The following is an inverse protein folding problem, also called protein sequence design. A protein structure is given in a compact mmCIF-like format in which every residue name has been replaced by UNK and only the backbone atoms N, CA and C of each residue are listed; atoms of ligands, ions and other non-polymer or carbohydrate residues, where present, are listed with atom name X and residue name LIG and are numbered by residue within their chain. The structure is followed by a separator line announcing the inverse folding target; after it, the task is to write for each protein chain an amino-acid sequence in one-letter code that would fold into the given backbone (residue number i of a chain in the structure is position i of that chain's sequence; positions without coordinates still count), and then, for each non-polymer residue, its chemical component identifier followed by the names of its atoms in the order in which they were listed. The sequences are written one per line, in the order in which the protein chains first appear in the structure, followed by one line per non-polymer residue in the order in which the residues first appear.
data_IF_021960231267
#
_entry.id   IF_021960231267
#
_cell.length_a   1.000
_cell.length_b   1.000
_cell.length_c   1.000
_cell.angle_alpha   90.00
_cell.angle_beta   90.00
_cell.angle_gamma   90.00
#
_symmetry.space_group_name_H-M   'P 1'
#
loop_
_entity.id
_entity.type
_entity.pdbx_description
1 polymer ?
#
# COMPACT_ATOMS: atom_id res chain seq x y z
N UNK A 1 -1.75 18.01 -16.58
CA UNK A 1 -1.24 17.07 -15.42
C UNK A 1 -1.53 15.64 -16.14
N UNK A 2 -0.53 14.76 -15.68
CA UNK A 2 -0.17 13.36 -16.29
C UNK A 2 -1.29 13.01 -16.37
N UNK A 3 -1.74 11.76 -16.70
CA UNK A 3 -3.45 10.97 -16.63
C UNK A 3 -3.05 9.84 -15.45
N UNK A 4 -1.66 9.74 -15.36
CA UNK A 4 -1.59 8.80 -13.49
C UNK A 4 -1.38 9.49 -12.53
N UNK A 5 -1.25 10.97 -12.49
CA UNK A 5 -1.44 11.42 -11.65
C UNK A 5 -2.91 11.87 -10.36
N UNK A 6 -3.64 11.70 -11.02
CA UNK A 6 -4.84 10.92 -9.67
C UNK A 6 -4.71 9.70 -8.99
N UNK A 7 -3.68 8.46 -9.85
CA UNK A 7 -3.11 7.17 -9.08
C UNK A 7 -2.54 7.31 -8.22
N UNK A 8 -1.57 8.06 -8.01
CA UNK A 8 -0.10 8.24 -7.47
C UNK A 8 -0.95 8.97 -6.34
N UNK A 9 -1.60 9.87 -6.31
CA UNK A 9 -2.15 10.71 -5.09
C UNK A 9 -3.58 10.30 -4.31
N UNK A 10 -4.09 9.38 -4.72
CA UNK A 10 -5.25 7.71 -4.35
C UNK A 10 -4.20 6.84 -3.47
N UNK A 11 -3.39 6.41 -4.09
CA UNK A 11 -2.84 5.39 -3.37
C UNK A 11 -1.89 6.13 -2.32
N UNK A 12 -1.32 7.03 -2.67
CA UNK A 12 -0.10 8.03 -1.64
C UNK A 12 -1.51 8.33 -0.23
N UNK A 13 -2.53 8.79 -0.68
CA UNK A 13 -3.34 8.93 0.58
C UNK A 13 -3.80 7.88 1.25
N UNK A 14 -4.36 6.75 0.84
CA UNK A 14 -4.46 5.09 1.20
C UNK A 14 -3.16 4.86 2.37
N UNK A 15 -2.20 5.03 1.77
CA UNK A 15 -0.87 4.80 2.36
C UNK A 15 -0.37 5.67 3.54
N UNK A 16 -0.65 7.02 3.22
CA UNK A 16 -1.13 8.08 4.60
C UNK A 16 -1.84 7.47 5.66
N UNK A 17 -3.06 7.42 5.40
CA UNK A 17 -4.62 7.54 6.18
C UNK A 17 -3.83 5.95 7.02
N UNK A 18 -3.57 5.12 6.62
CA UNK A 18 -3.25 3.59 7.12
C UNK A 18 -1.83 4.05 8.22
N UNK A 19 -1.37 4.34 7.66
CA UNK A 19 0.16 5.13 8.79
C UNK A 19 -0.73 5.93 10.25
N UNK A 20 -1.31 7.05 9.82
CA UNK A 20 -1.68 7.97 10.58
C UNK A 20 -2.80 7.19 11.61
N UNK A 21 -3.75 6.15 11.16
CA UNK A 21 -4.32 5.37 12.22
C UNK A 21 -3.22 4.80 13.13
N UNK A 22 -2.19 4.11 12.47
CA UNK A 22 -1.53 2.80 13.61
C UNK A 22 -0.75 4.18 14.22
N UNK A 23 -0.74 5.89 13.77
CA UNK A 23 0.20 6.56 14.65
C UNK A 23 -0.58 7.05 15.97
N UNK A 24 -1.87 7.44 15.39
CA UNK A 24 -3.13 8.12 16.34
C UNK A 24 -3.29 7.12 17.45
N UNK A 25 -3.24 5.72 16.86
CA UNK A 25 -4.51 4.89 17.81
C UNK A 25 -3.29 4.46 19.03
N UNK A 26 -1.99 5.03 18.96
CA UNK A 26 -0.66 4.24 19.55
C UNK A 26 -0.67 2.35 19.24
N UNK A 27 -1.28 2.25 18.19
CA UNK A 27 -1.05 0.71 17.38
C UNK A 27 -0.40 0.50 17.01
N UNK A 28 0.94 0.63 16.93
CA UNK A 28 2.38 0.66 15.84
C UNK A 28 2.50 -0.84 15.78
N UNK A 29 1.82 -1.27 14.18
CA UNK A 29 2.19 -2.26 13.63
C UNK A 29 3.67 -2.39 13.25
N UNK A 30 4.79 -2.41 12.98
CA UNK A 30 5.34 -2.06 12.23
C UNK A 30 6.07 -2.69 11.14
N UNK A 31 5.15 -4.04 10.35
CA UNK A 31 4.78 -4.28 9.46
C UNK A 31 4.32 -3.86 8.36
N UNK A 32 2.90 -2.90 9.42
CA UNK A 32 2.41 -2.19 8.54
C UNK A 32 2.41 -0.92 7.89
N UNK A 33 3.51 -0.28 8.79
CA UNK A 33 3.97 0.83 8.55
C UNK A 33 4.70 1.00 7.35
N UNK A 34 5.89 -0.52 7.89
CA UNK A 34 7.24 -0.23 6.94
C UNK A 34 6.11 -0.56 4.96
N UNK A 35 5.31 -1.64 4.99
CA UNK A 35 4.71 -1.68 4.37
C UNK A 35 4.43 -0.55 3.05
N UNK A 36 3.52 0.22 3.93
CA UNK A 36 2.73 1.70 3.19
C UNK A 36 3.85 2.25 3.03
N UNK A 37 5.14 2.32 3.74
CA UNK A 37 6.40 3.47 3.38
C UNK A 37 7.07 2.77 1.95
N UNK A 38 7.10 1.51 1.73
CA UNK A 38 7.52 0.46 0.25
C UNK A 38 6.41 1.56 -0.97
N UNK A 39 5.19 1.10 -0.65
CA UNK A 39 4.59 2.02 -1.66
C UNK A 39 4.78 3.41 -2.11
N UNK A 40 4.81 4.14 -0.92
CA UNK A 40 5.35 5.50 -0.61
C UNK A 40 6.38 5.56 -1.84
N UNK A 41 7.64 5.12 -1.34
CA UNK A 41 8.78 4.99 -1.81
C UNK A 41 8.99 4.92 -3.28
N UNK A 42 8.12 4.06 -3.97
CA UNK A 42 8.02 3.27 -4.97
C UNK A 42 7.38 4.61 -5.50
N UNK A 43 5.97 4.93 -5.52
CA UNK A 43 5.92 5.76 -6.25
C UNK A 43 6.23 6.91 -6.16
N UNK A 44 7.38 7.94 -5.63
CA UNK A 44 8.05 9.05 -5.37
C UNK A 44 9.17 8.79 -6.41
N UNK A 45 9.98 7.08 -6.35
CA UNK A 45 11.23 6.81 -7.32
C UNK A 45 10.30 6.94 -8.98
N UNK A 46 8.99 5.99 -8.95
CA UNK A 46 8.46 6.23 -10.34
C UNK A 46 7.99 7.56 -11.11
N UNK A 47 7.33 8.18 -9.94
CA UNK A 47 7.00 9.68 -10.22
C UNK A 47 8.29 10.59 -10.82
N UNK A 48 9.89 10.30 -10.40
CA UNK A 48 10.98 10.93 -10.87
C UNK A 48 11.19 10.65 -12.09
N UNK A 49 10.84 9.20 -12.64
CA UNK A 49 10.90 8.76 -13.80
C UNK A 49 12.07 7.72 -14.18
N UNK A 50 12.93 7.50 -12.94
CA UNK A 50 13.86 7.12 -12.11
C UNK A 50 14.06 5.41 -12.32
N UNK A 51 12.66 5.01 -12.00
CA UNK A 51 12.57 3.22 -11.86
C UNK A 51 12.21 2.50 -13.38
N UNK A 52 12.89 1.98 -13.54
CA UNK A 52 12.83 0.65 -14.98
C UNK A 52 11.20 0.09 -14.90
N UNK A 53 10.25 0.43 -15.58
CA UNK A 53 8.80 -0.16 -15.85
C UNK A 53 8.88 -1.76 -15.77
N UNK A 54 9.70 -2.23 -16.33
CA UNK A 54 9.97 -3.98 -15.44
C UNK A 54 10.23 -3.97 -13.89
N UNK A 55 10.78 -3.59 -13.10
CA UNK A 55 10.23 -3.49 -11.81
C UNK A 55 9.30 -2.75 -11.05
N UNK A 56 8.33 -2.77 -11.78
CA UNK A 56 6.80 -2.31 -11.55
C UNK A 56 5.91 -2.64 -10.25
N UNK A 57 6.10 -4.52 -10.96
CA UNK A 57 5.20 -5.53 -10.15
C UNK A 57 5.87 -5.04 -8.42
N UNK A 58 7.47 -5.46 -8.50
CA UNK A 58 8.00 -5.92 -7.21
C UNK A 58 7.87 -5.33 -6.30
N UNK A 59 7.64 -4.02 -6.27
CA UNK A 59 6.92 -3.30 -4.69
C UNK A 59 5.46 -3.71 -4.07
N UNK A 60 5.03 -3.74 -5.27
CA UNK A 60 3.08 -4.15 -4.79
C UNK A 60 3.30 -6.17 -4.62
N UNK A 61 4.67 -6.34 -4.77
CA UNK A 61 4.18 -7.79 -4.76
C UNK A 61 5.44 -8.11 -3.07
N UNK A 62 5.90 -6.84 -2.82
CA UNK A 62 6.75 -7.32 -1.31
C UNK A 62 5.86 -6.67 -0.17
N UNK A 63 5.27 -5.33 -0.79
CA UNK A 63 3.88 -5.31 0.48
C UNK A 63 2.71 -6.00 0.34
N UNK A 64 2.23 -7.20 -0.62
CA UNK A 64 1.67 -8.24 -0.24
C UNK A 64 2.39 -9.04 0.57
N UNK A 65 3.14 -9.22 0.33
CA UNK A 65 3.97 -10.43 1.11
C UNK A 65 4.00 -9.72 2.47
N UNK A 66 4.41 -8.60 2.78
CA UNK A 66 4.76 -8.40 4.11
C UNK A 66 3.14 -7.97 5.28
N UNK A 67 1.91 -7.60 3.95
CA UNK A 67 0.98 -7.84 4.79
C UNK A 67 0.45 -9.73 5.31
N UNK A 68 0.93 -10.17 4.40
CA UNK A 68 0.49 -11.75 4.78
C UNK A 68 1.63 -11.94 5.92
N UNK A 69 2.50 -11.91 6.06
CA UNK A 69 3.20 -12.07 7.20
C UNK A 69 2.94 -11.25 8.38
N UNK A 70 2.06 -9.99 8.53
CA UNK A 70 1.49 -9.11 9.84
C UNK A 70 0.41 -10.38 9.78
N UNK A 71 -0.36 -10.91 8.54
CA UNK A 71 -1.77 -11.56 9.46
C UNK A 71 -1.13 -12.95 9.86
N UNK A 72 -0.11 -13.84 9.55
CA UNK A 72 0.23 -14.61 9.85
C UNK A 72 0.51 -14.49 11.51
N UNK A 73 1.27 -13.40 12.02
CA UNK A 73 2.22 -13.31 13.29
C UNK A 73 0.09 -12.51 14.18
N UNK A 74 -0.58 -11.61 13.13
CA UNK A 74 -1.52 -11.08 14.54
C UNK A 74 -2.96 -11.67 14.43
N UNK A 75 -2.80 -12.43 13.25
CA UNK A 75 -4.19 -13.24 12.83
C UNK A 75 -5.24 -11.98 12.25
N UNK A 76 -6.60 -12.93 11.79
CA UNK A 76 -7.78 -11.74 11.06
C UNK A 76 -8.62 -11.23 11.82
N UNK A 77 -8.36 -11.46 13.41
CA UNK A 77 -8.79 -10.38 13.95
C UNK A 77 -8.26 -9.38 15.18
N UNK A 78 -8.51 -7.92 15.48
CA UNK A 78 -7.92 -7.62 16.27
C UNK A 78 -8.82 -7.72 17.80
N UNK A 79 -7.66 -8.08 18.43
CA UNK A 79 -7.81 -8.11 20.46
C UNK A 79 -7.99 -6.91 20.53
N UNK A 80 -7.55 -5.69 20.03
CA UNK A 80 -7.91 -4.27 20.16
C UNK A 80 -9.26 -3.87 20.54
N UNK A 81 -9.77 -4.37 18.93
CA UNK A 81 -11.22 -3.68 19.22
C UNK A 81 -12.27 -5.32 19.69
N UNK A 82 -12.19 -6.17 20.57
CA UNK A 82 -13.03 -6.70 21.18
C UNK A 82 -13.15 -7.84 20.41
N UNK A 83 -12.11 -8.21 19.25
CA UNK A 83 -11.84 -9.49 18.62
C UNK A 83 -12.53 -9.43 16.93
N UNK A 84 -13.00 -7.70 16.79
CA UNK A 84 -13.97 -7.92 15.37
C UNK A 84 -12.61 -8.49 14.49
N UNK A 85 -13.30 -8.82 12.94
CA UNK A 85 -12.02 -8.60 11.95
C UNK A 85 -11.09 -7.29 11.47
N UNK A 86 -10.46 -7.72 11.24
CA UNK A 86 -9.21 -6.52 10.75
C UNK A 86 -10.16 -5.62 9.45
N UNK A 87 -11.02 -5.43 9.14
CA UNK A 87 -11.67 -5.03 8.04
C UNK A 87 -11.49 -3.89 7.45
N UNK A 88 -10.49 -3.08 7.90
CA UNK A 88 -9.83 -2.22 7.56
C UNK A 88 -8.71 -2.32 6.58
N UNK A 89 -7.77 -3.28 7.03
CA UNK A 89 -7.03 -4.04 6.79
C UNK A 89 -7.14 -4.49 5.23
N UNK A 90 -8.08 -5.19 4.96
CA UNK A 90 -8.24 -5.87 4.18
C UNK A 90 -9.14 -5.08 2.86
N UNK A 91 -9.98 -3.61 3.14
CA UNK A 91 -10.00 -2.66 2.25
C UNK A 91 -8.74 -1.62 1.64
N UNK A 92 -8.26 -1.65 2.69
CA UNK A 92 -6.67 -0.63 2.19
C UNK A 92 -6.17 -1.59 1.42
N UNK A 93 -5.46 -2.74 1.77
CA UNK A 93 -5.00 -3.74 1.10
C UNK A 93 -5.36 -4.15 -0.56
N UNK A 94 -6.65 -4.34 -0.75
CA UNK A 94 -7.37 -4.11 -1.68
C UNK A 94 -7.46 -2.99 -2.48
N UNK A 95 -7.56 -1.53 -1.80
CA UNK A 95 -7.48 -0.50 -2.84
C UNK A 95 -5.93 -0.23 -3.19
N UNK A 96 -4.99 -0.55 -2.28
CA UNK A 96 -4.04 -0.77 -2.59
C UNK A 96 -3.39 -1.29 -3.79
N UNK A 97 -3.57 -2.98 -3.61
CA UNK A 97 -3.58 -3.53 -4.98
C UNK A 97 -4.36 -2.79 -6.26
N UNK A 98 -5.40 -2.49 -6.54
CA UNK A 98 -6.15 -1.98 -8.08
C UNK A 98 -5.64 -1.15 -8.40
N UNK A 99 -5.65 0.11 -7.34
CA UNK A 99 -5.03 1.30 -7.88
C UNK A 99 -3.65 1.06 -8.29
N UNK A 100 -2.59 0.28 -7.62
CA UNK A 100 -1.22 0.09 -7.76
C UNK A 100 -1.37 -0.86 -9.28
N UNK A 101 -2.26 -1.71 -9.06
CA UNK A 101 -2.41 -2.23 -10.66
C UNK A 101 -3.15 -1.50 -11.92
N UNK A 102 -3.72 -0.58 -11.64
CA UNK A 102 -4.28 0.36 -12.75
C UNK A 102 -3.08 1.35 -12.88
N UNK A 103 -2.47 2.10 -11.86
CA UNK A 103 -1.12 2.55 -12.19
C UNK A 103 0.05 1.95 -13.21
N UNK A 104 -0.13 0.39 -12.67
CA UNK A 104 1.38 -0.11 -13.49
C UNK A 104 0.68 -0.40 -14.83
N UNK A 105 -0.92 -0.77 -15.16
CA UNK A 105 -1.27 -0.85 -16.58
C UNK A 105 -1.05 1.14 -17.25
N UNK A 106 -1.46 1.33 -16.72
CA UNK A 106 -1.59 2.84 -17.12
C UNK A 106 -0.33 3.00 -17.94
N UNK A 107 0.74 2.95 -17.11
CA UNK A 107 2.25 3.13 -17.34
C UNK A 107 2.73 2.33 -18.57
N UNK A 108 2.36 1.06 -18.59
CA UNK A 108 2.92 -0.24 -19.43
C UNK A 108 2.28 0.58 -21.09
N UNK A 109 0.66 1.18 -20.99
CA UNK A 109 0.39 1.40 -22.09
C UNK A 109 0.84 2.69 -22.89
N UNK A 110 1.23 3.72 -22.07
CA UNK A 110 2.15 4.77 -22.45
C UNK A 110 3.45 4.82 -23.55
N UNK A 111 3.28 4.06 -24.48
CA UNK A 111 4.56 4.12 -25.26
C UNK A 111 5.41 5.93 -25.34
#
# INVERSE_FOLDING_TARGET
MNKSTPLVITISLIQIFDIVIHAVTNQIEIIRVLSNVIILLWLAISASGKLNRKFSLVPLAFYLFLNIIFLAQNGLTNPQQGGELRVMLFVLVIFTVLFSGAYIKHNANVK
#
